data_IF_481245920128
#
_entry.id   IF_481245920128
#
_cell.length_a   1.000
_cell.length_b   1.000
_cell.length_c   1.000
_cell.angle_alpha   90.00
_cell.angle_beta   90.00
_cell.angle_gamma   90.00
#
_symmetry.space_group_name_H-M   'P 1'
#
loop_
_entity.id
_entity.type
_entity.pdbx_description
1 polymer ?
#
# COMPACT_ATOMS: atom_id res chain seq x y z
N UNK A 1 5.17 -5.45 -69.01
CA UNK A 1 4.37 -6.13 -67.71
C UNK A 1 5.22 -5.70 -66.72
N UNK A 2 4.63 -4.36 -66.06
CA UNK A 2 5.26 -3.63 -64.71
C UNK A 2 4.59 -4.11 -63.65
N UNK A 3 5.10 -4.48 -62.62
CA UNK A 3 4.61 -4.61 -61.16
C UNK A 3 4.51 -4.08 -60.12
N UNK A 4 3.88 -2.94 -60.01
CA UNK A 4 3.53 -1.90 -58.95
C UNK A 4 3.57 -2.18 -57.86
N UNK A 5 4.31 -2.73 -56.76
CA UNK A 5 4.15 -2.90 -55.38
C UNK A 5 3.25 -1.80 -54.51
N UNK A 6 2.49 -1.61 -54.81
CA UNK A 6 1.83 -0.85 -53.16
C UNK A 6 2.08 -1.10 -51.84
N UNK A 7 3.12 -0.76 -51.33
CA UNK A 7 2.82 -0.52 -50.32
C UNK A 7 2.11 0.25 -49.56
N UNK A 8 1.32 -0.73 -48.98
CA UNK A 8 -0.03 0.16 -47.83
C UNK A 8 0.16 0.40 -46.74
N UNK A 9 1.10 1.43 -46.64
CA UNK A 9 1.68 1.84 -44.93
C UNK A 9 0.55 1.88 -44.33
N UNK A 10 0.00 1.22 -43.71
CA UNK A 10 -1.22 1.40 -42.77
C UNK A 10 -0.84 1.95 -41.19
N UNK A 11 -1.34 3.35 -41.75
CA UNK A 11 -0.91 4.52 -40.76
C UNK A 11 -2.38 4.21 -39.50
N UNK A 12 -2.82 3.04 -39.23
CA UNK A 12 -3.30 2.83 -37.77
C UNK A 12 -3.15 3.50 -36.70
N UNK A 13 -4.09 4.46 -36.32
CA UNK A 13 -3.26 5.18 -35.23
C UNK A 13 -2.98 5.12 -33.88
N UNK A 14 -1.60 6.04 -33.65
CA UNK A 14 -1.34 6.10 -32.03
C UNK A 14 -2.54 6.60 -31.44
N UNK A 15 -3.57 7.34 -32.09
CA UNK A 15 -3.91 8.11 -30.77
C UNK A 15 -4.99 7.93 -29.99
N UNK A 16 -4.60 6.32 -30.19
CA UNK A 16 -5.88 5.34 -29.03
C UNK A 16 -5.41 4.77 -27.66
N UNK A 17 -3.84 5.42 -27.53
CA UNK A 17 -3.31 4.93 -26.18
C UNK A 17 -2.81 6.13 -24.90
N UNK A 18 -3.24 7.50 -25.71
CA UNK A 18 -3.32 8.51 -23.96
C UNK A 18 -4.67 8.06 -23.19
N UNK A 19 -4.57 8.44 -21.90
CA UNK A 19 -5.76 8.59 -20.93
C UNK A 19 -6.95 9.73 -21.53
N UNK A 20 -7.97 9.52 -21.77
CA UNK A 20 -8.81 11.02 -21.68
C UNK A 20 -8.61 11.94 -20.41
N UNK A 21 -9.03 12.82 -20.85
CA UNK A 21 -8.84 14.39 -19.51
C UNK A 21 -10.25 13.51 -18.66
N UNK A 22 -9.36 13.38 -17.45
CA UNK A 22 -10.46 12.89 -16.12
C UNK A 22 -10.03 11.43 -15.61
N UNK A 23 -9.42 10.70 -16.91
CA UNK A 23 -9.05 9.34 -16.46
C UNK A 23 -8.41 9.04 -15.30
N UNK A 24 -8.23 8.10 -14.52
CA UNK A 24 -7.63 7.38 -13.30
C UNK A 24 -7.84 6.36 -13.20
N UNK A 25 -6.76 5.96 -12.54
CA UNK A 25 -6.63 4.22 -12.16
C UNK A 25 -6.25 4.71 -10.20
N UNK A 26 -6.59 4.49 -9.51
CA UNK A 26 -6.49 4.59 -8.09
C UNK A 26 -6.55 3.13 -7.30
N UNK A 27 -5.33 2.94 -6.28
CA UNK A 27 -5.52 1.86 -5.49
C UNK A 27 -5.24 3.06 -3.86
N UNK A 28 -6.43 2.64 -3.00
CA UNK A 28 -6.92 3.05 -1.56
C UNK A 28 -6.85 1.68 -0.89
N UNK A 29 -5.99 1.85 0.34
CA UNK A 29 -6.20 0.83 1.31
C UNK A 29 -7.02 0.93 2.04
N UNK A 30 -7.93 -0.37 2.33
CA UNK A 30 -9.26 -0.42 3.01
C UNK A 30 -8.82 -0.55 4.98
N UNK A 31 -9.64 0.06 5.61
CA UNK A 31 -9.76 -0.17 7.12
C UNK A 31 -10.81 -1.52 7.61
N UNK A 32 -10.45 -1.69 8.76
CA UNK A 32 -9.07 -2.23 9.15
C UNK A 32 -8.29 -2.81 8.47
N UNK A 33 -6.85 -2.49 8.90
CA UNK A 33 -5.64 -3.15 8.46
C UNK A 33 -4.24 -3.42 9.19
N UNK A 34 -3.12 -4.24 8.85
CA UNK A 34 -2.31 -4.24 9.91
C UNK A 34 -1.59 -3.29 9.53
N UNK A 35 -1.58 -2.31 8.52
CA UNK A 35 -0.62 -1.04 8.70
C UNK A 35 -0.91 -0.08 9.33
N UNK A 36 0.30 0.94 10.02
CA UNK A 36 0.38 1.75 11.14
C UNK A 36 -0.47 2.86 10.52
N UNK A 37 -0.62 2.82 9.04
CA UNK A 37 -1.12 3.92 8.29
C UNK A 37 -2.62 3.91 8.53
N UNK A 38 -3.82 4.95 8.53
CA UNK A 38 -5.02 5.18 8.32
C UNK A 38 -5.46 5.24 6.84
N UNK A 39 -4.96 5.58 5.75
CA UNK A 39 -4.58 5.70 4.55
C UNK A 39 -3.77 5.46 3.59
N UNK A 40 -3.02 4.61 3.15
CA UNK A 40 -2.36 4.22 1.80
C UNK A 40 -3.12 4.66 0.49
N UNK A 41 -2.90 5.43 -0.11
CA UNK A 41 -3.46 5.64 -1.74
C UNK A 41 -2.18 5.61 -2.77
N UNK A 42 -1.94 4.96 -3.88
CA UNK A 42 -1.74 5.06 -5.18
C UNK A 42 -2.27 5.50 -6.17
N UNK A 43 -2.31 6.52 -6.47
CA UNK A 43 -3.07 7.27 -7.73
C UNK A 43 -2.11 7.43 -8.76
N UNK A 44 -2.80 7.18 -10.24
CA UNK A 44 -2.38 7.88 -11.41
C UNK A 44 -3.68 8.70 -12.17
N UNK A 45 -3.44 10.10 -12.37
CA UNK A 45 -4.74 10.23 -12.98
C UNK A 45 -4.34 11.59 -14.21
N UNK A 46 -5.00 11.48 -15.30
CA UNK A 46 -5.08 12.31 -16.31
C UNK A 46 -5.67 13.61 -16.14
N UNK A 47 -4.90 14.71 -16.71
CA UNK A 47 -5.72 15.73 -16.26
C UNK A 47 -5.55 16.96 -17.87
N UNK A 48 -5.66 15.69 -19.01
CA UNK A 48 -5.72 16.62 -20.13
C UNK A 48 -4.31 16.48 -21.28
N UNK A 49 -3.49 17.50 -20.48
CA UNK A 49 -2.42 17.91 -20.65
C UNK A 49 -1.00 16.96 -19.76
N UNK A 50 -1.65 16.73 -18.68
CA UNK A 50 -0.76 16.11 -17.63
C UNK A 50 -1.24 15.00 -17.18
N UNK A 51 -0.20 13.97 -17.18
CA UNK A 51 -0.67 12.81 -16.00
C UNK A 51 0.26 12.87 -15.01
N UNK A 52 -0.24 12.48 -13.37
CA UNK A 52 0.13 12.70 -12.59
C UNK A 52 0.55 11.73 -11.78
N UNK A 53 1.27 10.99 -11.29
CA UNK A 53 1.17 10.24 -10.22
C UNK A 53 1.45 10.85 -8.67
N UNK A 54 0.29 10.11 -7.90
CA UNK A 54 0.16 10.73 -6.63
C UNK A 54 0.40 9.11 -5.37
N UNK A 55 1.05 9.79 -4.86
CA UNK A 55 1.36 8.60 -3.91
C UNK A 55 0.93 9.67 -2.32
N UNK A 56 -0.57 8.94 -1.48
CA UNK A 56 -0.56 9.59 -0.02
C UNK A 56 -0.74 8.59 0.56
N UNK A 57 -0.06 9.51 2.21
CA UNK A 57 -0.20 7.93 3.18
C UNK A 57 -1.02 9.01 4.39
N UNK A 58 -1.44 8.34 5.04
CA UNK A 58 -2.55 9.31 6.10
C UNK A 58 -2.10 8.62 7.62
N UNK A 59 -2.20 9.04 8.71
CA UNK A 59 -1.82 8.57 9.94
C UNK A 59 -3.24 8.81 10.74
N UNK A 60 -2.97 7.71 11.92
CA UNK A 60 -4.33 7.25 12.74
C UNK A 60 -4.38 8.70 13.72
N UNK A 61 -5.68 9.49 13.86
CA UNK A 61 -5.51 10.29 14.73
C UNK A 61 -5.19 11.66 14.30
N UNK A 62 -4.49 11.79 13.58
CA UNK A 62 -3.88 13.17 12.79
C UNK A 62 -4.49 13.64 11.25
N UNK A 63 -4.60 14.66 11.41
CA UNK A 63 -5.04 15.44 9.65
C UNK A 63 -3.43 15.31 8.77
N UNK A 64 -2.58 15.01 9.44
CA UNK A 64 -1.26 14.51 8.92
C UNK A 64 -1.23 13.69 7.63
N UNK A 65 -0.86 13.78 6.73
CA UNK A 65 -0.50 13.05 5.84
C UNK A 65 0.96 13.10 4.74
N UNK A 66 2.05 12.54 4.58
CA UNK A 66 2.64 12.16 3.95
C UNK A 66 1.99 12.17 2.05
N UNK A 67 2.48 13.24 1.62
CA UNK A 67 2.33 13.49 0.12
C UNK A 67 3.59 13.57 -0.96
N UNK A 68 3.33 12.95 -1.83
CA UNK A 68 4.09 12.98 -3.25
C UNK A 68 3.36 12.61 -4.39
N UNK A 69 3.86 13.47 -5.22
CA UNK A 69 3.15 14.13 -6.60
C UNK A 69 4.26 14.15 -7.64
N UNK A 70 4.33 13.26 -8.56
CA UNK A 70 5.23 13.39 -10.04
C UNK A 70 4.42 13.57 -11.15
N UNK A 71 4.94 14.31 -12.42
CA UNK A 71 4.77 14.41 -13.19
C UNK A 71 5.38 13.31 -14.26
N UNK A 72 4.11 12.19 -15.23
CA UNK A 72 4.65 11.40 -16.08
C UNK A 72 5.16 11.71 -17.24
N UNK A 73 6.14 11.75 -18.32
CA UNK A 73 6.38 12.07 -19.53
C UNK A 73 5.23 11.04 -20.16
N UNK A 74 4.96 11.80 -21.51
CA UNK A 74 3.78 11.35 -22.49
C UNK A 74 3.92 9.22 -22.59
N UNK A 75 5.51 9.34 -23.04
CA UNK A 75 6.34 7.79 -22.65
C UNK A 75 5.28 6.64 -21.99
N UNK A 76 5.69 7.08 -20.72
CA UNK A 76 5.24 6.75 -19.20
C UNK A 76 3.82 6.83 -18.95
N UNK A 77 3.27 8.15 -19.50
CA UNK A 77 2.02 8.26 -19.53
C UNK A 77 0.78 7.16 -20.55
N UNK A 78 1.45 7.13 -21.69
CA UNK A 78 1.24 5.77 -22.65
C UNK A 78 1.51 4.29 -21.80
N UNK A 79 2.35 4.63 -21.73
CA UNK A 79 2.92 2.58 -21.04
C UNK A 79 1.54 2.02 -19.42
N UNK A 80 1.49 3.07 -19.08
CA UNK A 80 0.71 2.69 -17.60
C UNK A 80 -1.12 2.68 -18.50
N UNK A 81 -1.24 3.47 -19.23
CA UNK A 81 -2.47 3.38 -19.90
C UNK A 81 -2.65 1.78 -20.75
N UNK A 82 -1.52 1.49 -21.52
CA UNK A 82 -1.51 0.42 -22.13
C UNK A 82 -1.82 -0.95 -21.19
N UNK A 83 -0.80 -0.63 -19.72
CA UNK A 83 -1.11 -1.47 -18.58
C UNK A 83 -2.33 -1.95 -18.09
N UNK A 84 -3.37 -0.66 -18.04
CA UNK A 84 -4.31 -0.74 -17.71
C UNK A 84 -5.30 -1.27 -18.49
N UNK A 85 -5.16 -0.46 -19.69
CA UNK A 85 -6.29 -1.50 -20.72
C UNK A 85 -5.90 -2.95 -20.98
N UNK A 86 -4.99 -3.36 -20.69
CA UNK A 86 -4.11 -4.75 -20.87
C UNK A 86 -4.50 -5.96 -20.21
N UNK A 87 -5.25 -5.11 -18.78
CA UNK A 87 -5.89 -5.72 -17.03
C UNK A 87 -7.19 -6.02 -17.83
N UNK A 88 -8.13 -5.27 -18.75
CA UNK A 88 -9.70 -5.39 -19.23
C UNK A 88 -10.11 -5.13 -17.88
N UNK A 89 -10.13 -3.77 -18.10
CA UNK A 89 -10.63 -3.62 -16.45
C UNK A 89 -12.09 -3.70 -16.64
N UNK A 90 -13.04 -3.96 -17.26
CA UNK A 90 -14.38 -3.92 -17.29
C UNK A 90 -14.43 -5.52 -16.99
N UNK A 91 -13.68 -6.61 -17.55
CA UNK A 91 -13.68 -7.88 -16.70
C UNK A 91 -13.40 -8.43 -15.39
N UNK A 92 -12.65 -7.16 -15.05
CA UNK A 92 -11.89 -7.13 -13.10
C UNK A 92 -13.53 -7.33 -12.47
N UNK A 93 -13.01 -8.46 -11.53
CA UNK A 93 -13.78 -8.83 -10.46
C UNK A 93 -13.78 -8.39 -8.92
N UNK A 94 -14.39 -8.02 -8.31
CA UNK A 94 -14.39 -8.16 -6.76
C UNK A 94 -13.86 -9.30 -6.06
N UNK A 95 -12.64 -9.00 -5.27
CA UNK A 95 -11.87 -10.53 -4.79
C UNK A 95 -12.05 -10.36 -3.29
N UNK A 96 -12.91 -10.50 -2.45
CA UNK A 96 -13.05 -10.14 -0.97
C UNK A 96 -12.17 -11.04 -0.04
N UNK A 97 -11.90 -10.63 1.01
CA UNK A 97 -11.12 -11.58 1.83
C UNK A 97 -11.31 -12.64 1.97
N UNK A 98 -11.00 -14.08 2.00
CA UNK A 98 -11.28 -15.16 2.43
C UNK A 98 -12.73 -15.26 3.58
N UNK A 99 -13.51 -15.88 3.48
CA UNK A 99 -14.51 -15.76 4.79
C UNK A 99 -14.52 -16.56 5.90
N UNK A 100 -13.52 -17.98 5.26
CA UNK A 100 -13.38 -19.29 5.90
C UNK A 100 -12.36 -19.01 7.63
N UNK A 101 -13.26 -19.53 8.48
CA UNK A 101 -12.72 -18.83 9.51
C UNK A 101 -11.98 -20.10 10.53
N UNK A 102 -11.06 -19.13 11.24
CA UNK A 102 -9.59 -19.52 11.85
C UNK A 102 -8.28 -19.15 11.96
N UNK A 103 -7.88 -18.52 10.87
CA UNK A 103 -6.71 -17.94 10.61
C UNK A 103 -7.21 -16.21 9.82
N UNK A 104 -7.18 -14.94 10.77
CA UNK A 104 -6.83 -14.03 10.00
C UNK A 104 -5.28 -13.97 8.74
N UNK A 105 -6.25 -14.29 7.35
CA UNK A 105 -5.20 -14.17 6.57
C UNK A 105 -4.72 -13.04 5.95
N UNK A 106 -2.84 -13.51 6.71
CA UNK A 106 -2.25 -12.50 6.31
C UNK A 106 -2.08 -11.46 5.02
N UNK A 107 -2.75 -10.48 5.02
CA UNK A 107 -3.06 -9.51 4.15
C UNK A 107 -3.69 -8.27 4.18
N UNK A 108 -3.96 -7.61 3.13
CA UNK A 108 -4.86 -6.20 3.54
C UNK A 108 -5.64 -5.67 1.97
N UNK A 109 -6.75 -5.57 2.53
CA UNK A 109 -7.68 -4.82 1.34
C UNK A 109 -7.40 -3.65 0.89
N UNK A 110 -7.31 -3.49 -0.24
CA UNK A 110 -7.59 -2.06 -1.50
C UNK A 110 -9.20 -2.05 -2.40
N UNK A 111 -9.49 -0.80 -1.74
CA UNK A 111 -10.10 -0.48 -2.65
C UNK A 111 -9.70 0.11 -4.08
N UNK A 112 -9.75 -0.36 -5.25
CA UNK A 112 -9.52 -0.26 -6.60
C UNK A 112 -11.01 0.64 -7.02
N UNK A 113 -10.53 1.85 -7.86
CA UNK A 113 -11.37 2.64 -8.41
C UNK A 113 -10.61 2.85 -9.87
N UNK A 114 -11.34 2.68 -10.97
CA UNK A 114 -10.80 3.02 -12.22
C UNK A 114 -11.67 3.71 -13.21
N UNK A 115 -11.15 4.76 -13.72
CA UNK A 115 -12.47 5.43 -15.01
C UNK A 115 -11.22 5.41 -15.99
N UNK A 116 -11.93 5.19 -16.92
CA UNK A 116 -11.35 5.19 -18.33
C UNK A 116 -12.72 5.67 -19.56
N UNK A 117 -12.68 6.79 -20.26
CA UNK A 117 -13.58 7.40 -20.85
C UNK A 117 -15.19 6.84 -20.13
N UNK A 118 -15.83 6.19 -20.90
CA UNK A 118 -17.08 6.00 -20.19
C UNK A 118 -17.01 4.78 -18.93
N UNK A 119 -15.81 4.12 -18.89
CA UNK A 119 -15.89 3.56 -18.06
C UNK A 119 -15.63 3.70 -16.75
N UNK A 120 -16.42 3.49 -15.60
CA UNK A 120 -15.96 3.93 -14.04
C UNK A 120 -16.79 2.35 -13.36
N UNK A 121 -15.75 1.58 -12.90
CA UNK A 121 -15.57 0.80 -11.58
C UNK A 121 -14.98 0.95 -10.20
N UNK A 122 -15.84 0.43 -9.35
CA UNK A 122 -14.89 0.58 -7.95
C UNK A 122 -15.38 -0.99 -7.49
N UNK A 123 -14.43 -1.56 -6.85
CA UNK A 123 -14.34 -3.14 -5.85
C UNK A 123 -13.32 -2.81 -4.95
N UNK A 124 -13.62 -3.72 -3.82
CA UNK A 124 -12.44 -4.07 -3.38
C UNK A 124 -11.79 -5.86 -4.04
N UNK A 125 -10.59 -5.61 -3.37
CA UNK A 125 -9.49 -6.64 -3.73
C UNK A 125 -8.93 -6.96 -2.45
N UNK A 126 -8.74 -7.69 -1.72
CA UNK A 126 -7.96 -8.57 -0.60
C UNK A 126 -6.52 -9.07 -1.44
N UNK A 127 -5.49 -8.69 -0.97
CA UNK A 127 -4.27 -8.91 -1.25
C UNK A 127 -4.04 -8.84 -2.42
N UNK A 128 -4.12 -7.67 -3.70
CA UNK A 128 -4.38 -8.00 -4.84
C UNK A 128 -2.64 -8.61 -5.64
N UNK A 129 -1.68 -9.17 -4.98
CA UNK A 129 -0.17 -9.65 -5.29
C UNK A 129 -0.72 -10.78 -5.37
N UNK A 130 -1.41 -11.41 -4.42
CA UNK A 130 -1.93 -13.02 -4.51
C UNK A 130 -3.24 -13.80 -4.74
N UNK A 131 -4.42 -12.90 -5.65
CA UNK A 131 -4.86 -13.35 -5.97
C UNK A 131 -4.90 -14.25 -7.36
N UNK A 132 -5.94 -15.05 -7.80
CA UNK A 132 -5.51 -15.71 -8.71
C UNK A 132 -5.83 -15.66 -10.45
N UNK A 133 -6.96 -14.30 -9.78
CA UNK A 133 -6.74 -13.37 -11.48
C UNK A 133 -5.36 -12.55 -10.98
N UNK A 134 -4.30 -12.81 -11.66
CA UNK A 134 -3.01 -12.23 -12.07
C UNK A 134 -2.99 -10.91 -12.92
N UNK A 135 -4.57 -10.41 -13.25
CA UNK A 135 -4.98 -8.81 -13.89
C UNK A 135 -4.38 -8.21 -12.89
N UNK A 136 -5.16 -8.22 -11.50
CA UNK A 136 -4.97 -7.62 -10.60
C UNK A 136 -3.22 -7.51 -10.11
N UNK A 137 -3.19 -8.62 -10.13
CA UNK A 137 -1.36 -8.42 -9.10
C UNK A 137 -0.42 -7.34 -10.55
N UNK A 138 -0.89 -7.35 -11.68
CA UNK A 138 0.10 -6.70 -12.83
C UNK A 138 -0.06 -5.33 -12.55
N UNK A 139 -1.40 -5.09 -12.55
CA UNK A 139 -2.53 -3.64 -12.79
C UNK A 139 -1.45 -3.10 -11.21
N UNK A 140 -1.72 -3.41 -9.81
CA UNK A 140 -1.21 -3.10 -8.76
C UNK A 140 0.00 -2.75 -8.78
N UNK A 141 0.69 -3.66 -9.06
CA UNK A 141 2.65 -3.64 -9.26
C UNK A 141 2.71 -2.76 -10.29
N UNK A 142 2.10 -2.37 -11.22
CA UNK A 142 2.61 -1.50 -12.26
C UNK A 142 2.14 0.22 -12.08
N UNK A 143 0.82 0.30 -11.05
CA UNK A 143 0.30 1.76 -10.82
C UNK A 143 1.21 2.10 -9.59
N UNK A 144 1.56 0.81 -8.39
CA UNK A 144 2.70 1.52 -7.32
C UNK A 144 3.62 1.32 -8.04
N UNK A 145 4.32 0.88 -8.78
CA UNK A 145 5.84 1.30 -9.30
C UNK A 145 6.43 2.58 -9.69
N UNK A 146 5.12 2.90 -10.79
CA UNK A 146 4.90 3.95 -11.55
C UNK A 146 4.81 5.16 -10.03
N UNK A 147 4.07 5.23 -9.55
CA UNK A 147 3.79 5.97 -8.05
C UNK A 147 4.57 6.21 -7.60
N UNK A 148 5.78 5.13 -6.97
CA UNK A 148 6.90 4.83 -6.38
C UNK A 148 7.44 5.39 -6.78
N UNK A 149 7.67 5.50 -8.11
CA UNK A 149 8.55 6.17 -9.11
C UNK A 149 9.19 7.53 -9.35
N UNK A 150 7.69 7.92 -9.46
CA UNK A 150 7.78 9.81 -9.65
C UNK A 150 6.97 10.62 -8.47
N UNK A 151 6.34 10.27 -7.99
CA UNK A 151 5.59 10.67 -6.59
C UNK A 151 6.67 10.59 -4.95
N UNK A 152 7.95 9.40 -5.25
CA UNK A 152 8.74 8.92 -4.80
C UNK A 152 8.17 7.78 -3.70
N UNK A 153 9.03 7.01 -3.05
CA UNK A 153 8.23 6.49 -1.62
C UNK A 153 8.41 7.20 -0.45
N UNK A 154 7.25 7.02 -0.08
CA UNK A 154 7.08 7.99 1.28
C UNK A 154 7.40 6.30 2.19
N UNK A 155 8.50 5.96 2.38
CA UNK A 155 8.50 5.20 3.74
C UNK A 155 8.35 6.25 4.77
N UNK A 156 7.63 5.34 5.78
CA UNK A 156 7.84 6.35 7.14
C UNK A 156 9.67 6.09 7.67
N UNK A 157 9.76 7.13 6.54
CA UNK A 157 10.98 7.73 7.56
C UNK A 157 10.06 9.04 8.28
N UNK A 158 10.47 9.03 9.58
CA UNK A 158 10.02 10.09 10.57
C UNK A 158 12.02 10.86 10.21
N UNK A 159 10.89 11.55 9.36
CA UNK A 159 12.18 13.14 8.64
C UNK A 159 13.57 13.58 10.09
N UNK A 160 13.30 13.27 11.50
CA UNK A 160 13.85 13.52 12.11
C UNK A 160 14.95 12.22 12.32
N UNK A 161 14.81 11.28 12.07
CA UNK A 161 15.61 10.13 12.59
C UNK A 161 16.05 9.94 11.16
N UNK A 162 17.58 9.18 10.76
CA UNK A 162 18.48 8.72 10.22
C UNK A 162 18.15 7.06 9.65
N UNK A 163 18.44 6.62 8.28
CA UNK A 163 18.21 5.50 7.74
C UNK A 163 19.31 4.16 8.45
N UNK A 164 18.89 3.95 9.01
CA UNK A 164 19.73 2.64 9.70
C UNK A 164 19.20 2.87 11.80
N UNK A 165 18.75 3.37 11.52
CA UNK A 165 18.23 4.00 13.57
C UNK A 165 16.44 3.26 14.13
N UNK A 166 15.84 2.80 12.71
CA UNK A 166 14.84 1.99 13.08
C UNK A 166 14.76 0.42 13.20
N UNK A 167 13.83 -0.46 13.79
CA UNK A 167 13.73 -1.67 13.73
C UNK A 167 11.93 -1.85 13.46
N UNK A 168 11.08 -2.80 14.02
CA UNK A 168 9.78 -3.12 14.25
C UNK A 168 9.88 -4.45 15.15
N UNK A 169 8.94 -3.96 15.75
CA UNK A 169 8.03 -4.76 16.71
C UNK A 169 7.23 -5.12 16.61
N UNK A 170 7.34 -6.54 16.73
CA UNK A 170 5.45 -7.26 16.36
C UNK A 170 5.63 -7.97 18.15
N UNK A 171 4.75 -7.75 18.88
CA UNK A 171 4.31 -8.55 20.26
C UNK A 171 2.94 -9.06 20.26
N UNK A 172 3.21 -9.93 20.30
CA UNK A 172 1.99 -10.81 21.35
C UNK A 172 2.12 -11.47 22.81
N UNK A 173 1.04 -11.07 23.52
CA UNK A 173 0.70 -11.69 25.21
C UNK A 173 -0.45 -12.37 25.31
N UNK A 174 -0.34 -12.94 26.21
CA UNK A 174 -1.58 -13.92 26.93
C UNK A 174 -1.36 -13.50 28.57
N UNK A 175 -2.47 -12.91 28.94
CA UNK A 175 -3.69 -11.91 28.11
C UNK A 175 -3.45 -10.89 27.27
N UNK A 176 -4.52 -10.62 26.14
CA UNK A 176 -4.40 -9.18 25.78
C UNK A 176 -3.42 -8.11 26.95
N UNK A 177 -2.61 -7.06 26.68
CA UNK A 177 -1.86 -6.34 27.45
C UNK A 177 -2.09 -5.16 26.57
N UNK A 178 -2.33 -3.66 27.39
CA UNK A 178 -1.79 -2.75 27.23
C UNK A 178 -0.03 -2.21 26.67
N UNK A 179 0.70 -1.78 25.89
CA UNK A 179 1.76 -1.67 25.34
C UNK A 179 2.51 -0.61 25.86
N UNK A 180 3.39 -0.46 26.56
CA UNK A 180 4.14 0.88 27.03
C UNK A 180 5.87 0.37 26.40
N UNK A 181 6.54 1.25 26.06
CA UNK A 181 7.80 1.21 25.70
C UNK A 181 8.76 2.56 26.07
N UNK A 182 9.87 2.06 26.68
CA UNK A 182 10.34 3.35 27.23
C UNK A 182 9.89 4.17 28.11
N UNK A 183 8.84 3.71 29.13
CA UNK A 183 7.76 4.12 29.73
C UNK A 183 6.96 4.98 29.07
N UNK A 184 6.76 5.70 27.54
CA UNK A 184 5.51 6.35 27.34
C UNK A 184 4.69 5.00 26.71
N UNK A 185 3.61 5.22 27.06
CA UNK A 185 2.15 4.64 26.45
C UNK A 185 2.02 4.66 25.69
N UNK A 186 1.63 3.52 24.36
CA UNK A 186 1.67 3.83 22.73
C UNK A 186 0.39 3.81 22.67
N UNK A 187 -0.93 3.70 23.66
CA UNK A 187 -2.11 3.68 22.96
C UNK A 187 -2.47 2.32 22.52
N UNK A 188 -1.50 1.58 22.34
CA UNK A 188 -1.99 -0.14 21.61
C UNK A 188 -1.89 -1.28 22.98
N UNK A 189 -2.51 -2.10 22.15
CA UNK A 189 -2.45 -3.33 22.50
C UNK A 189 -1.69 -4.55 22.27
N UNK A 190 -1.33 -5.84 22.54
CA UNK A 190 -1.53 -6.87 22.17
C UNK A 190 -2.37 -7.76 21.38
N UNK A 191 -2.26 -8.59 20.40
CA UNK A 191 -1.25 -8.36 19.27
C UNK A 191 -1.27 -7.03 18.56
N UNK A 192 0.44 -6.68 18.44
CA UNK A 192 0.82 -5.45 18.05
C UNK A 192 1.61 -5.87 17.04
N UNK A 193 1.47 -5.34 15.90
CA UNK A 193 2.00 -5.47 14.45
C UNK A 193 3.06 -4.40 13.78
N UNK A 194 4.44 -4.47 13.83
CA UNK A 194 5.30 -3.65 12.86
C UNK A 194 5.47 -2.30 13.12
N UNK A 195 4.87 -2.57 14.93
CA UNK A 195 5.43 -1.13 15.50
C UNK A 195 7.00 -0.46 15.59
N UNK A 196 7.20 0.68 14.88
CA UNK A 196 8.04 1.04 14.42
C UNK A 196 9.10 1.69 15.79
N UNK A 197 10.31 1.21 16.26
CA UNK A 197 10.86 1.37 17.52
C UNK A 197 12.33 2.07 16.83
N UNK A 198 12.81 3.03 17.32
CA UNK A 198 13.82 3.40 17.16
C UNK A 198 15.01 2.02 17.92
N UNK A 199 16.84 1.40 16.94
CA UNK A 199 17.03 1.14 17.48
C UNK A 199 17.49 0.70 18.72
N UNK A 200 18.22 -0.32 19.09
CA UNK A 200 18.82 -0.49 20.05
C UNK A 200 17.94 -1.11 21.38
N UNK A 201 18.40 -1.30 22.96
CA UNK A 201 17.99 -2.09 23.82
C UNK A 201 16.56 -1.23 24.51
N UNK A 202 15.43 -1.77 24.54
CA UNK A 202 14.47 -0.81 24.57
C UNK A 202 13.42 -1.53 25.64
N UNK A 203 12.98 -0.85 26.45
CA UNK A 203 12.16 -1.52 27.67
C UNK A 203 10.83 -1.65 27.56
N UNK A 204 9.83 -2.54 27.62
CA UNK A 204 8.49 -3.17 26.89
C UNK A 204 7.95 -3.92 28.31
N UNK A 205 7.17 -2.50 28.22
CA UNK A 205 6.51 -2.99 29.64
C UNK A 205 4.44 -3.51 29.29
N UNK A 206 4.12 -4.63 29.28
CA UNK A 206 2.97 -5.49 28.67
C UNK A 206 1.80 -5.00 30.37
N UNK A 207 1.27 -4.65 30.41
CA UNK A 207 0.15 -4.39 31.72
C UNK A 207 -1.31 -5.24 31.15
N UNK A 208 -1.88 -5.94 31.77
CA UNK A 208 -3.29 -6.87 31.26
C UNK A 208 -4.05 -5.39 31.53
N UNK A 209 -5.22 -6.12 30.19
CA UNK A 209 -6.37 -4.98 30.19
C UNK A 209 -7.18 -5.00 31.69
N UNK A 210 -7.16 -5.49 32.49
CA UNK A 210 -7.39 -5.95 33.96
C UNK A 210 -6.67 -5.14 35.01
N UNK A 211 -5.93 -4.71 34.45
CA UNK A 211 -4.64 -4.18 35.24
C UNK A 211 -3.93 -5.25 36.03
N UNK A 212 -4.43 -6.71 36.03
CA UNK A 212 -3.91 -7.73 37.63
C UNK A 212 -2.37 -7.87 37.29
N UNK A 213 -2.06 -7.89 36.02
CA UNK A 213 -0.49 -8.45 35.52
C UNK A 213 0.09 -7.39 34.85
N UNK A 214 1.41 -6.94 35.38
CA UNK A 214 2.32 -6.39 34.79
C UNK A 214 4.11 -7.23 34.45
N UNK A 215 4.41 -6.94 33.24
CA UNK A 215 5.64 -7.64 33.39
C UNK A 215 6.82 -6.59 32.29
N UNK A 216 7.47 -6.32 32.28
CA UNK A 216 8.83 -5.56 31.70
C UNK A 216 9.50 -6.31 31.23
N UNK A 217 9.74 -6.10 29.95
CA UNK A 217 11.17 -7.13 29.00
C UNK A 217 11.97 -5.94 28.52
N UNK A 218 13.95 -6.65 28.49
CA UNK A 218 14.42 -5.57 27.18
C UNK A 218 14.64 -6.16 26.33
N UNK A 219 14.47 -5.48 25.17
CA UNK A 219 14.80 -6.47 23.81
C UNK A 219 15.70 -5.55 23.09
N UNK A 220 16.25 -6.20 22.13
CA UNK A 220 17.05 -5.42 21.16
C UNK A 220 16.52 -5.61 19.94
N UNK A 221 16.28 -3.61 19.29
CA UNK A 221 15.96 -3.92 18.30
C UNK A 221 16.77 -3.02 17.49
N UNK A 222 16.91 -4.62 16.13
CA UNK A 222 18.11 -4.05 15.40
C UNK A 222 17.61 -3.29 14.04
N UNK A 223 18.30 -2.54 13.29
CA UNK A 223 17.94 -1.70 12.07
C UNK A 223 17.19 -2.12 10.96
N UNK A 224 16.35 -1.87 10.70
CA UNK A 224 15.90 -2.93 9.15
C UNK A 224 15.00 -4.46 9.24
N UNK A 225 15.26 -4.85 11.16
CA UNK A 225 14.80 -5.96 11.50
C UNK A 225 13.68 -5.97 12.07
N UNK A 226 12.46 -7.29 12.17
CA UNK A 226 11.34 -6.92 13.24
C UNK A 226 11.54 -7.63 14.33
N UNK A 227 12.18 -7.52 15.32
CA UNK A 227 12.31 -8.12 16.88
C UNK A 227 10.61 -8.43 17.11
N UNK A 228 10.60 -10.08 16.83
CA UNK A 228 9.02 -10.26 17.45
C UNK A 228 9.58 -10.78 19.23
N UNK A 229 8.18 -10.92 20.01
CA UNK A 229 8.45 -11.15 21.37
C UNK A 229 7.01 -11.94 21.42
N UNK A 230 6.95 -12.76 21.89
CA UNK A 230 5.83 -13.37 22.90
C UNK A 230 5.62 -13.77 24.51
N UNK A 231 4.87 -13.34 24.61
CA UNK A 231 5.15 -13.62 26.50
C UNK A 231 3.21 -13.86 26.96
N UNK A 232 3.98 -14.67 27.85
CA UNK A 232 2.50 -14.81 28.96
C UNK A 232 3.26 -13.80 30.35
N UNK A 233 2.27 -13.22 30.03
CA UNK A 233 2.27 -11.90 31.27
C UNK A 233 2.07 -12.13 32.56
N UNK A 234 1.23 -13.89 33.01
CA UNK A 234 0.42 -14.21 34.01
C UNK A 234 1.53 -14.48 35.16
#
# INVERSE_FOLDING_TARGET
>A
MRRANLIGLILFGALGILGADGDYVRFVLDQPSVTPYSTIRYEIIDRGRVTTAVHRRGLPGYSESLHGMGLLTPEEATEIWAAVRACEPDQLKEAPPPTEAGEHPLGVTWSLDIRMGELSKRFRVFDPINQADRRLARLFKAVRTMVESRAGRHPFRNVFLDKGQRGWINLVSVPAARVIIDGYNTGHETPLYGYEVERGKRKVTLISLDGTYERTYEIRIEPGTTTRVRADIR
#
